data_IF_255396535204
#
_entry.id   IF_255396535204
#
_cell.length_a   1.000
_cell.length_b   1.000
_cell.length_c   1.000
_cell.angle_alpha   90.00
_cell.angle_beta   90.00
_cell.angle_gamma   90.00
#
_symmetry.space_group_name_H-M   'P 1'
#
loop_
_entity.id
_entity.type
_entity.pdbx_description
1 polymer ?
#
# COMPACT_ATOMS: atom_id res chain seq x y z
N UNK A 1 -7.43 -30.95 20.37
CA UNK A 1 -6.54 -32.20 20.86
C UNK A 1 -5.20 -32.00 20.10
N UNK A 2 -4.09 -32.22 20.42
CA UNK A 2 -2.99 -31.82 20.42
C UNK A 2 -2.45 -33.68 18.94
N UNK A 3 -1.96 -32.77 18.11
CA UNK A 3 -1.73 -33.76 17.15
C UNK A 3 -0.78 -34.74 18.02
N UNK A 4 -0.08 -35.09 18.86
CA UNK A 4 0.27 -35.46 19.97
C UNK A 4 0.18 -36.51 20.74
N UNK A 5 -1.59 -36.43 20.93
CA UNK A 5 -2.01 -36.91 21.97
C UNK A 5 -2.98 -38.07 21.32
N UNK A 6 -3.34 -37.85 19.95
CA UNK A 6 -3.82 -38.45 18.93
C UNK A 6 -3.08 -39.82 18.17
N UNK A 7 -1.61 -39.51 17.93
CA UNK A 7 -0.73 -40.22 17.73
C UNK A 7 -0.23 -41.36 19.23
N UNK A 8 -0.35 -41.07 20.10
CA UNK A 8 -0.18 -41.96 21.48
C UNK A 8 -1.53 -42.76 21.34
N UNK A 9 -2.90 -42.18 21.37
CA UNK A 9 -3.83 -43.10 21.08
C UNK A 9 -4.08 -44.26 20.17
N UNK A 10 -3.77 -43.64 18.78
CA UNK A 10 -3.33 -44.78 18.03
C UNK A 10 -2.74 -45.65 17.75
N UNK A 11 -1.22 -45.37 18.76
CA UNK A 11 -0.20 -45.95 19.37
C UNK A 11 -0.45 -47.40 19.86
N UNK A 12 -1.49 -46.65 21.07
CA UNK A 12 -1.78 -47.72 22.11
C UNK A 12 -2.45 -48.47 21.49
N UNK A 13 -3.92 -47.99 20.76
CA UNK A 13 -5.16 -48.83 20.06
C UNK A 13 -4.06 -49.91 19.28
N UNK A 14 -3.10 -49.43 18.46
CA UNK A 14 -2.10 -50.81 17.48
C UNK A 14 -1.77 -52.10 18.41
N UNK A 15 -1.33 -51.04 19.55
CA UNK A 15 -0.96 -52.73 20.48
C UNK A 15 -1.60 -53.37 21.17
N UNK A 16 -3.23 -52.74 21.56
CA UNK A 16 -4.10 -53.72 22.00
C UNK A 16 -4.93 -54.54 21.28
N UNK A 17 -4.48 -53.74 19.80
CA UNK A 17 -5.01 -54.93 18.71
C UNK A 17 -4.35 -56.02 18.49
N UNK A 18 -3.17 -55.69 18.74
CA UNK A 18 -2.08 -56.92 18.29
C UNK A 18 -2.14 -57.76 19.33
N UNK A 19 -2.45 -57.24 20.85
CA UNK A 19 -2.19 -58.03 21.90
C UNK A 19 -3.38 -59.01 21.88
N UNK A 20 -4.85 -58.67 21.68
CA UNK A 20 -6.10 -58.97 21.29
C UNK A 20 -5.52 -60.60 20.15
N UNK A 21 -5.00 -60.19 18.89
CA UNK A 21 -4.89 -61.26 17.92
C UNK A 21 -4.13 -62.20 18.00
N UNK A 22 -2.66 -61.85 19.12
CA UNK A 22 -2.23 -63.05 19.46
C UNK A 22 -2.75 -63.51 21.02
N UNK A 23 -3.34 -63.44 21.63
CA UNK A 23 -3.53 -63.53 23.19
C UNK A 23 -4.85 -64.27 23.10
N UNK A 24 -5.67 -64.14 21.99
CA UNK A 24 -6.73 -64.91 21.50
C UNK A 24 -6.41 -66.32 21.36
N UNK A 25 -5.69 -66.33 20.35
CA UNK A 25 -5.44 -68.04 20.06
C UNK A 25 -4.50 -68.76 20.94
N UNK A 26 -3.52 -67.50 21.64
CA UNK A 26 -2.20 -68.43 22.43
C UNK A 26 -3.26 -69.16 23.87
N UNK A 27 -4.71 -68.01 24.22
CA UNK A 27 -5.22 -68.84 25.30
C UNK A 27 -6.12 -69.90 25.18
N UNK A 28 -6.29 -70.11 23.61
CA UNK A 28 -6.99 -71.35 23.61
C UNK A 28 -5.84 -72.19 23.19
N UNK A 29 -4.86 -72.30 22.50
CA UNK A 29 -3.78 -72.85 22.42
C UNK A 29 -3.28 -73.75 24.06
N UNK A 30 -2.96 -72.76 25.01
CA UNK A 30 -2.79 -72.93 26.46
C UNK A 30 -3.75 -74.16 27.20
N UNK A 31 -5.28 -73.51 26.60
CA UNK A 31 -6.40 -74.97 27.50
C UNK A 31 -6.10 -75.75 26.62
N UNK A 32 -6.04 -76.16 25.53
CA UNK A 32 -5.76 -77.49 24.66
C UNK A 32 -4.93 -77.97 25.34
N UNK A 33 -3.85 -77.73 25.27
CA UNK A 33 -2.60 -78.51 25.17
C UNK A 33 -2.35 -78.95 26.78
N UNK A 34 -2.06 -77.71 27.58
CA UNK A 34 -2.26 -78.01 29.16
C UNK A 34 -3.30 -78.44 29.90
N UNK A 35 -4.50 -78.32 29.50
CA UNK A 35 -5.58 -78.44 30.45
C UNK A 35 -6.40 -80.05 30.21
N UNK A 36 -6.27 -79.63 28.86
CA UNK A 36 -7.45 -80.96 28.03
C UNK A 36 -6.56 -82.29 28.07
N UNK A 37 -5.27 -82.02 27.74
CA UNK A 37 -4.03 -83.20 27.64
C UNK A 37 -4.26 -83.20 25.95
N UNK A 38 -5.18 -82.88 25.20
CA UNK A 38 -4.83 -83.52 23.52
C UNK A 38 -3.64 -83.21 22.71
N UNK A 39 -3.36 -83.79 22.10
CA UNK A 39 -2.22 -84.21 20.94
C UNK A 39 -2.79 -83.41 19.68
N UNK A 40 -1.95 -83.12 19.18
CA UNK A 40 -2.22 -82.08 17.65
C UNK A 40 -2.61 -83.10 16.57
N UNK A 41 -3.81 -82.85 15.84
CA UNK A 41 -4.42 -83.60 14.50
C UNK A 41 -3.43 -83.66 13.30
N UNK A 42 -3.32 -84.66 13.49
CA UNK A 42 -2.51 -85.37 11.72
C UNK A 42 -3.49 -85.17 10.91
N UNK A 43 -4.88 -84.94 10.71
CA UNK A 43 -5.76 -84.52 9.71
C UNK A 43 -4.90 -83.05 9.59
N UNK A 44 -4.97 -82.95 8.20
CA UNK A 44 -5.07 -81.61 7.60
C UNK A 44 -6.21 -80.67 7.65
N UNK A 45 -7.22 -81.82 7.35
CA UNK A 45 -8.59 -80.55 7.26
C UNK A 45 -8.70 -80.43 8.20
N UNK A 46 -8.90 -80.86 9.95
CA UNK A 46 -9.31 -80.15 11.02
C UNK A 46 -8.42 -78.57 11.41
N UNK A 47 -7.06 -78.60 10.54
CA UNK A 47 -6.66 -77.27 10.83
C UNK A 47 -7.47 -76.43 9.73
N UNK A 48 -7.80 -77.05 8.78
CA UNK A 48 -8.19 -75.90 8.00
C UNK A 48 -9.65 -75.10 8.46
N UNK A 49 -10.77 -75.97 9.20
CA UNK A 49 -11.33 -75.74 9.83
C UNK A 49 -11.54 -74.86 10.63
N UNK A 50 -9.79 -75.30 11.68
CA UNK A 50 -9.93 -74.63 12.45
C UNK A 50 -9.88 -72.98 12.66
N UNK A 51 -8.83 -72.93 11.00
CA UNK A 51 -7.86 -72.06 10.29
C UNK A 51 -9.86 -70.84 9.65
N UNK A 52 -10.88 -71.97 9.36
CA UNK A 52 -11.76 -71.69 8.88
C UNK A 52 -13.02 -70.23 10.53
N UNK A 53 -12.57 -70.69 11.55
CA UNK A 53 -13.30 -70.48 12.31
C UNK A 53 -12.56 -69.45 13.55
N UNK A 54 -11.27 -69.41 13.56
CA UNK A 54 -10.73 -68.39 13.86
C UNK A 54 -10.46 -66.82 12.30
N UNK A 55 -10.31 -67.40 11.15
CA UNK A 55 -10.45 -66.55 10.25
C UNK A 55 -11.87 -65.71 10.35
N UNK A 56 -13.02 -66.30 10.58
CA UNK A 56 -14.59 -66.03 11.02
C UNK A 56 -14.76 -64.98 11.85
N UNK A 57 -13.39 -65.31 13.22
CA UNK A 57 -13.46 -64.17 14.49
C UNK A 57 -12.84 -63.04 14.06
N UNK A 58 -11.82 -63.27 13.32
CA UNK A 58 -10.65 -61.87 13.34
C UNK A 58 -11.00 -61.32 11.88
N UNK A 59 -11.75 -61.20 10.98
CA UNK A 59 -11.95 -60.69 9.91
C UNK A 59 -12.75 -59.51 10.27
N UNK A 60 -14.12 -60.18 10.88
CA UNK A 60 -14.90 -58.93 11.34
C UNK A 60 -14.33 -57.68 12.30
N UNK A 61 -13.43 -58.58 13.37
CA UNK A 61 -12.47 -57.80 14.63
C UNK A 61 -11.51 -56.88 13.85
N UNK A 62 -10.87 -57.67 12.79
CA UNK A 62 -9.59 -56.16 12.35
C UNK A 62 -10.04 -55.55 11.21
N UNK A 63 -11.38 -55.90 10.77
CA UNK A 63 -12.49 -54.83 9.90
C UNK A 63 -12.95 -53.63 10.54
N UNK A 64 -13.69 -53.51 11.37
CA UNK A 64 -13.87 -52.91 12.22
C UNK A 64 -12.98 -52.02 12.74
N UNK A 65 -11.80 -52.31 13.15
CA UNK A 65 -10.73 -51.91 13.66
C UNK A 65 -9.88 -50.88 12.99
N UNK A 66 -10.03 -51.57 11.08
CA UNK A 66 -9.59 -50.22 10.57
C UNK A 66 -10.14 -49.44 9.93
N UNK A 67 -11.65 -49.90 10.02
CA UNK A 67 -12.61 -48.63 9.68
C UNK A 67 -12.67 -47.85 11.05
N UNK A 68 -12.71 -48.14 12.02
CA UNK A 68 -12.09 -47.34 12.97
C UNK A 68 -11.18 -45.83 12.94
N UNK A 69 -9.57 -46.79 12.67
CA UNK A 69 -8.78 -46.15 12.17
C UNK A 69 -9.01 -45.29 11.16
N UNK A 70 -9.36 -45.73 9.99
CA UNK A 70 -10.23 -44.64 8.76
C UNK A 70 -10.56 -43.45 9.50
N UNK A 71 -11.78 -43.93 9.90
CA UNK A 71 -12.85 -42.77 10.77
C UNK A 71 -11.81 -41.46 10.99
N UNK A 72 -10.76 -42.17 12.68
CA UNK A 72 -9.96 -41.18 12.97
C UNK A 72 -9.19 -40.26 11.51
N UNK A 73 -8.91 -41.00 10.54
CA UNK A 73 -7.77 -40.13 9.89
C UNK A 73 -8.20 -39.50 9.06
N UNK A 74 -10.21 -39.76 8.62
CA UNK A 74 -10.51 -38.72 7.86
C UNK A 74 -10.85 -37.34 9.00
N UNK A 75 -10.99 -37.59 10.42
CA UNK A 75 -11.81 -36.77 11.11
C UNK A 75 -10.14 -35.30 11.18
N UNK A 76 -9.21 -36.25 11.35
CA UNK A 76 -7.46 -35.39 11.29
C UNK A 76 -7.86 -34.59 10.20
N UNK A 77 -7.59 -35.38 8.84
CA UNK A 77 -7.01 -34.33 7.91
C UNK A 77 -8.48 -33.51 7.35
N UNK A 78 -9.87 -33.69 7.89
CA UNK A 78 -10.78 -32.39 8.24
C UNK A 78 -10.36 -31.07 8.98
N UNK A 79 -9.92 -31.28 9.95
CA UNK A 79 -9.66 -30.83 10.71
C UNK A 79 -8.14 -29.97 10.68
N UNK A 80 -7.06 -30.55 9.69
CA UNK A 80 -5.80 -30.00 9.31
C UNK A 80 -6.48 -28.90 8.31
N UNK A 81 -7.25 -29.47 6.89
CA UNK A 81 -7.67 -28.83 6.45
C UNK A 81 -8.77 -27.46 6.73
N UNK A 82 -9.25 -27.42 7.74
CA UNK A 82 -10.18 -26.41 8.29
C UNK A 82 -8.82 -25.65 8.85
N UNK A 83 -7.91 -26.01 9.71
CA UNK A 83 -7.26 -25.04 10.24
C UNK A 83 -6.23 -24.46 9.06
N UNK A 84 -5.63 -25.09 7.92
CA UNK A 84 -5.38 -24.27 7.01
C UNK A 84 -6.10 -23.54 6.15
N UNK A 85 -6.92 -23.91 6.19
CA UNK A 85 -8.31 -22.79 5.24
C UNK A 85 -7.98 -21.45 6.12
N UNK A 86 -7.46 -21.73 7.59
CA UNK A 86 -8.18 -20.21 8.29
C UNK A 86 -6.90 -19.66 8.68
N UNK A 87 -5.67 -20.05 8.27
CA UNK A 87 -4.83 -19.66 8.24
C UNK A 87 -4.50 -18.71 6.95
N UNK A 88 -5.39 -19.65 5.68
CA UNK A 88 -5.21 -18.99 4.40
C UNK A 88 -6.19 -18.09 4.11
N UNK A 89 -7.01 -17.59 4.67
CA UNK A 89 -7.70 -16.68 5.17
C UNK A 89 -6.96 -15.37 5.93
N UNK A 90 -6.41 -15.66 6.76
CA UNK A 90 -5.39 -15.09 7.59
C UNK A 90 -4.39 -14.21 7.00
N UNK A 91 -3.74 -15.42 5.82
CA UNK A 91 -2.79 -14.88 5.20
C UNK A 91 -3.25 -14.13 4.40
N UNK A 92 -4.27 -13.95 3.35
CA UNK A 92 -5.03 -13.05 2.63
C UNK A 92 -5.65 -11.77 3.41
N UNK A 93 -5.58 -11.46 4.10
CA UNK A 93 -5.97 -9.97 4.69
C UNK A 93 -4.57 -9.69 5.16
N UNK A 94 -4.14 -10.61 5.34
CA UNK A 94 -2.28 -9.60 6.21
C UNK A 94 -1.97 -9.27 4.76
N UNK A 95 -2.07 -9.98 3.67
CA UNK A 95 -1.29 -9.65 2.11
C UNK A 95 -2.01 -8.29 1.67
N UNK A 96 -3.29 -8.19 1.77
CA UNK A 96 -4.22 -7.35 1.03
C UNK A 96 -4.04 -6.19 2.17
N UNK A 97 -3.54 -5.74 3.32
CA UNK A 97 -3.41 -4.87 4.42
C UNK A 97 -2.17 -4.77 4.15
N UNK A 98 -0.93 -5.68 3.68
CA UNK A 98 0.44 -4.90 3.34
C UNK A 98 0.60 -4.21 2.25
N UNK A 99 -0.54 -4.64 0.60
CA UNK A 99 -0.44 -4.49 -0.64
C UNK A 99 -1.18 -2.83 -0.40
N UNK A 100 -2.01 -2.72 0.62
CA UNK A 100 -2.55 -1.07 0.76
C UNK A 100 -1.25 -0.33 1.65
N UNK A 101 -0.72 -0.89 2.28
CA UNK A 101 0.32 -0.08 3.14
C UNK A 101 1.57 0.38 2.09
N UNK A 102 1.93 -0.82 0.96
CA UNK A 102 2.95 -0.93 -0.13
C UNK A 102 2.66 0.38 -1.35
N UNK A 103 1.64 0.53 -1.46
CA UNK A 103 0.63 1.30 -2.23
C UNK A 103 1.57 2.71 -1.56
N UNK A 104 0.58 2.91 -0.04
CA UNK A 104 1.00 3.95 0.38
C UNK A 104 2.44 4.90 0.67
N UNK A 105 3.43 3.83 0.52
CA UNK A 105 5.01 3.87 0.81
C UNK A 105 5.26 4.29 -0.76
N UNK A 106 4.89 3.52 -2.07
CA UNK A 106 5.54 3.94 -3.07
C UNK A 106 4.77 5.38 -3.74
N UNK A 107 3.97 6.12 -3.19
CA UNK A 107 3.61 7.43 -3.15
C UNK A 107 4.24 8.23 -2.38
N UNK A 108 4.67 7.88 -1.39
CA UNK A 108 5.35 8.61 -0.58
C UNK A 108 6.87 8.75 -1.01
N UNK A 109 7.60 7.82 -1.59
CA UNK A 109 8.85 7.42 -2.47
C UNK A 109 8.84 8.66 -3.13
N UNK A 110 7.70 8.15 -4.23
CA UNK A 110 7.98 9.51 -5.39
C UNK A 110 7.55 10.56 -5.01
N UNK A 111 6.44 10.52 -4.18
CA UNK A 111 6.52 12.38 -3.47
C UNK A 111 7.68 12.96 -3.31
N UNK A 112 8.99 12.39 -2.43
CA UNK A 112 10.03 12.97 -1.64
C UNK A 112 10.78 12.62 -2.75
N UNK A 113 11.07 11.78 -3.62
CA UNK A 113 11.96 12.09 -4.76
C UNK A 113 11.78 13.32 -5.60
N UNK A 114 10.49 13.56 -5.62
CA UNK A 114 9.71 14.88 -6.73
C UNK A 114 10.27 15.65 -5.65
N UNK A 115 9.87 15.86 -4.55
CA UNK A 115 10.08 16.81 -3.34
C UNK A 115 11.91 17.67 -3.52
N UNK A 116 12.90 16.31 -3.13
CA UNK A 116 14.15 16.38 -3.40
C UNK A 116 14.68 17.04 -4.87
N UNK A 117 14.13 16.87 -5.83
CA UNK A 117 13.95 17.57 -7.37
C UNK A 117 13.67 18.91 -7.18
N UNK A 118 12.60 18.85 -6.40
CA UNK A 118 12.31 20.68 -6.52
C UNK A 118 13.26 21.57 -5.82
N UNK A 119 14.01 20.72 -4.36
CA UNK A 119 14.62 20.96 -3.68
C UNK A 119 15.87 21.39 -4.43
N UNK A 120 16.54 20.51 -4.96
CA UNK A 120 17.73 20.87 -5.64
C UNK A 120 18.12 21.53 -7.17
N UNK A 121 16.81 21.75 -7.71
CA UNK A 121 16.91 22.89 -8.59
C UNK A 121 16.42 24.47 -7.79
N UNK A 122 15.63 24.43 -6.52
CA UNK A 122 15.84 25.89 -5.99
C UNK A 122 16.86 26.13 -5.85
N UNK A 123 17.65 25.31 -5.39
CA UNK A 123 19.24 25.25 -4.64
C UNK A 123 20.11 26.24 -6.52
N UNK A 124 19.91 25.36 -7.03
CA UNK A 124 21.09 26.25 -7.92
C UNK A 124 20.67 27.27 -8.96
N UNK A 125 19.49 27.27 -8.16
CA UNK A 125 18.55 28.76 -9.12
C UNK A 125 18.66 29.88 -7.79
N UNK A 126 18.79 29.39 -6.41
CA UNK A 126 19.23 30.30 -5.68
C UNK A 126 20.81 30.60 -4.94
N UNK A 127 21.63 29.66 -6.00
CA UNK A 127 23.26 30.08 -6.16
C UNK A 127 23.67 31.46 -6.34
N UNK A 128 24.16 31.86 -5.53
CA UNK A 128 24.78 33.38 -5.71
C UNK A 128 26.33 33.04 -6.16
N UNK A 129 26.74 33.48 -7.71
CA UNK A 129 27.96 33.69 -8.00
C UNK A 129 28.61 34.62 -7.48
N UNK A 130 29.77 34.58 -7.38
CA UNK A 130 31.07 34.99 -6.99
C UNK A 130 31.83 35.60 -8.23
N UNK A 131 31.58 36.82 -8.56
CA UNK A 131 32.11 37.86 -9.62
C UNK A 131 33.58 38.76 -9.10
N UNK A 132 34.66 38.30 -9.51
CA UNK A 132 35.80 39.78 -8.91
C UNK A 132 35.19 40.24 -7.23
N UNK A 133 35.14 39.17 -6.45
CA UNK A 133 34.24 39.20 -4.96
C UNK A 133 33.31 40.03 -5.13
N UNK A 134 32.14 40.29 -6.12
CA UNK A 134 31.22 41.11 -5.56
C UNK A 134 30.16 39.54 -5.99
N UNK A 135 28.83 39.35 -4.98
CA UNK A 135 28.12 38.43 -5.13
C UNK A 135 27.11 38.95 -5.99
N UNK A 136 26.66 38.20 -6.80
CA UNK A 136 25.82 38.50 -8.03
C UNK A 136 24.10 37.85 -7.15
N UNK A 137 23.47 38.57 -8.28
CA UNK A 137 22.02 38.32 -7.65
C UNK A 137 21.98 37.01 -8.22
N UNK A 138 21.04 36.06 -7.48
CA UNK A 138 20.98 34.56 -7.78
C UNK A 138 20.28 35.09 -9.16
N UNK A 139 19.80 33.52 -10.14
CA UNK A 139 18.86 33.26 -11.35
C UNK A 139 17.20 34.25 -10.61
N UNK A 140 16.62 33.11 -9.74
CA UNK A 140 15.64 33.94 -9.05
C UNK A 140 15.61 34.83 -8.32
N UNK A 141 16.84 35.43 -7.81
CA UNK A 141 16.20 37.07 -7.55
C UNK A 141 16.33 37.73 -9.17
N UNK A 142 17.45 37.39 -9.23
CA UNK A 142 17.13 38.31 -10.79
C UNK A 142 15.55 38.66 -11.55
N UNK A 143 14.87 37.29 -12.02
CA UNK A 143 13.76 37.11 -12.09
C UNK A 143 12.54 38.05 -11.29
N UNK A 144 12.79 37.40 -10.06
CA UNK A 144 12.09 38.08 -8.92
C UNK A 144 11.98 39.43 -9.63
N UNK A 145 13.06 40.02 -9.57
CA UNK A 145 13.14 41.87 -9.84
C UNK A 145 12.70 41.61 -10.85
N UNK A 146 13.10 41.00 -12.51
CA UNK A 146 12.47 41.53 -13.29
C UNK A 146 10.90 41.72 -13.35
N UNK A 147 10.37 40.50 -12.51
CA UNK A 147 9.19 40.58 -13.03
C UNK A 147 7.98 40.80 -12.07
N UNK A 148 8.67 41.30 -10.40
CA UNK A 148 8.09 41.87 -9.78
C UNK A 148 8.73 43.17 -9.27
N UNK A 149 9.52 43.66 -8.93
CA UNK A 149 10.27 45.06 -8.27
C UNK A 149 10.14 45.91 -9.75
N UNK A 150 10.84 45.35 -10.72
CA UNK A 150 11.58 46.35 -11.99
C UNK A 150 10.25 46.53 -13.09
N UNK A 151 9.21 46.05 -12.57
CA UNK A 151 7.71 46.50 -13.09
C UNK A 151 6.45 47.53 -12.95
N UNK A 152 7.27 48.10 -12.10
CA UNK A 152 6.10 49.33 -11.31
C UNK A 152 6.10 49.98 -12.70
N UNK A 153 4.44 50.13 -13.24
CA UNK A 153 3.78 50.71 -14.12
C UNK A 153 3.94 49.54 -15.32
N UNK A 154 4.25 48.41 -15.20
CA UNK A 154 3.56 47.58 -16.10
C UNK A 154 2.30 46.55 -16.08
N UNK A 155 1.40 46.46 -17.16
CA UNK A 155 0.87 45.28 -16.85
C UNK A 155 0.22 44.00 -16.39
N UNK A 156 -0.46 43.16 -15.89
CA UNK A 156 -0.03 42.00 -15.75
C UNK A 156 0.18 40.90 -16.66
N UNK A 157 -0.45 41.30 -18.06
CA UNK A 157 0.17 40.63 -18.97
C UNK A 157 1.81 40.75 -19.09
N UNK A 158 1.79 41.69 -19.16
CA UNK A 158 3.54 42.03 -19.32
C UNK A 158 4.62 41.48 -18.61
N UNK A 159 4.13 41.31 -16.92
CA UNK A 159 4.99 40.68 -16.24
C UNK A 159 4.89 39.02 -16.67
N UNK A 160 3.65 38.19 -17.07
CA UNK A 160 3.06 36.91 -17.51
C UNK A 160 4.01 36.53 -18.76
N UNK A 161 4.40 37.63 -19.42
CA UNK A 161 5.04 37.45 -20.73
C UNK A 161 6.37 37.32 -20.14
N UNK A 162 7.47 38.30 -19.07
CA UNK A 162 8.25 38.03 -18.66
C UNK A 162 8.80 37.14 -17.91
N UNK A 163 7.88 36.42 -17.29
CA UNK A 163 7.50 35.42 -16.85
C UNK A 163 7.99 34.06 -17.64
N UNK A 164 7.84 34.05 -18.58
CA UNK A 164 7.49 33.04 -19.24
C UNK A 164 8.80 33.02 -20.66
N UNK A 165 9.16 34.61 -20.93
CA UNK A 165 10.50 34.37 -21.43
C UNK A 165 11.72 33.99 -20.17
N UNK A 166 11.37 33.78 -19.51
CA UNK A 166 12.57 33.22 -18.17
C UNK A 166 13.56 32.01 -18.55
N UNK A 167 14.54 32.15 -17.89
CA UNK A 167 15.53 31.02 -18.26
C UNK A 167 14.69 29.54 -18.31
N UNK A 168 15.41 28.79 -18.97
CA UNK A 168 15.10 27.33 -19.03
C UNK A 168 14.99 26.54 -17.82
N UNK A 169 15.74 27.06 -16.72
CA UNK A 169 16.24 26.49 -15.56
C UNK A 169 14.94 27.01 -14.50
N UNK A 170 14.54 28.05 -14.42
CA UNK A 170 13.34 28.32 -13.88
C UNK A 170 11.77 27.97 -14.29
N UNK A 171 11.73 27.72 -15.78
CA UNK A 171 10.61 26.92 -16.10
C UNK A 171 10.41 25.78 -15.86
N UNK A 172 11.81 25.45 -15.60
CA UNK A 172 11.39 23.85 -15.07
C UNK A 172 11.69 23.74 -13.91
N UNK A 173 11.83 24.71 -12.62
CA UNK A 173 11.66 24.55 -11.13
C UNK A 173 10.20 24.42 -11.14
N UNK A 174 9.31 25.43 -11.98
CA UNK A 174 7.77 25.63 -11.82
C UNK A 174 6.98 24.44 -12.39
N UNK A 175 7.57 23.37 -13.23
CA UNK A 175 7.01 22.71 -14.06
C UNK A 175 7.13 21.58 -12.91
N UNK A 176 8.69 20.82 -12.23
CA UNK A 176 8.26 19.97 -10.97
C UNK A 176 7.69 19.93 -10.16
N UNK A 177 7.38 21.62 -9.68
CA UNK A 177 6.15 21.98 -9.26
C UNK A 177 4.72 21.54 -9.31
N UNK A 178 4.59 21.94 -10.58
CA UNK A 178 3.38 21.34 -10.84
C UNK A 178 3.36 19.90 -11.09
N UNK A 179 4.16 19.12 -11.48
CA UNK A 179 4.05 17.81 -11.95
C UNK A 179 4.05 16.98 -10.27
N UNK A 180 4.30 17.56 -8.95
CA UNK A 180 4.14 17.72 -7.80
C UNK A 180 3.02 17.58 -7.12
N UNK A 181 2.59 18.67 -7.85
CA UNK A 181 0.86 18.88 -6.99
C UNK A 181 0.01 18.38 -7.91
N UNK A 182 0.05 17.91 -8.91
CA UNK A 182 -0.39 17.29 -10.15
C UNK A 182 -0.69 15.42 -9.11
N UNK A 183 0.85 15.31 -8.78
CA UNK A 183 0.83 13.60 -8.48
C UNK A 183 0.20 13.70 -7.18
N UNK A 184 -0.18 14.63 -6.45
CA UNK A 184 -0.47 14.99 -4.69
C UNK A 184 -2.54 14.56 -5.25
N UNK A 185 -2.79 15.65 -6.82
CA UNK A 185 -4.31 15.00 -6.96
C UNK A 185 -4.87 13.66 -7.33
N UNK A 186 -3.53 13.13 -8.04
CA UNK A 186 -3.94 11.58 -8.77
C UNK A 186 -3.76 10.39 -8.22
N UNK A 187 -2.94 10.56 -7.03
CA UNK A 187 -3.13 9.25 -6.22
C UNK A 187 -2.35 9.31 -4.77
N UNK A 188 -3.26 10.15 -4.52
CA UNK A 188 -3.86 10.27 -3.00
C UNK A 188 -4.24 9.62 -2.22
N UNK A 189 -4.81 8.58 -3.27
CA UNK A 189 -6.45 7.06 -2.91
C UNK A 189 -5.25 6.31 -2.49
N UNK A 190 -4.06 6.39 -2.78
CA UNK A 190 -3.38 5.40 -2.60
C UNK A 190 -3.42 3.91 -3.43
N UNK A 191 -4.01 3.81 -4.64
CA UNK A 191 -4.86 2.80 -5.57
C UNK A 191 -3.31 3.08 -6.34
N UNK A 192 -3.88 1.83 -6.97
CA UNK A 192 -2.79 1.38 -8.21
C UNK A 192 -3.31 2.02 -9.64
N UNK A 193 -4.46 2.43 -9.75
CA UNK A 193 -4.85 3.48 -11.14
C UNK A 193 -4.76 4.74 -10.26
N UNK A 194 -4.37 5.45 -11.20
CA UNK A 194 -4.43 7.24 -10.49
C UNK A 194 -5.86 7.75 -10.99
N UNK A 195 -6.24 8.67 -10.54
CA UNK A 195 -7.63 9.28 -10.72
C UNK A 195 -7.02 10.40 -11.60
N UNK A 196 -8.26 10.35 -12.90
CA UNK A 196 -8.19 10.87 -14.38
C UNK A 196 -7.95 12.55 -13.42
N UNK A 197 -7.27 13.55 -13.65
CA UNK A 197 -7.40 15.06 -13.48
C UNK A 197 -8.40 15.62 -13.47
N UNK A 198 -9.35 15.60 -14.74
CA UNK A 198 -10.80 16.34 -14.72
C UNK A 198 -11.85 15.86 -13.44
N UNK A 199 -11.32 14.41 -13.15
CA UNK A 199 -12.36 13.72 -12.36
C UNK A 199 -12.06 13.92 -11.03
N UNK A 200 -10.79 14.15 -10.43
CA UNK A 200 -9.83 14.47 -9.72
C UNK A 200 -10.39 15.92 -9.14
N UNK A 201 -9.94 16.61 -9.61
CA UNK A 201 -10.02 18.15 -9.47
C UNK A 201 -11.41 18.88 -9.09
N UNK A 202 -12.68 18.21 -9.60
CA UNK A 202 -13.77 18.55 -9.47
C UNK A 202 -14.28 18.09 -7.87
N UNK A 203 -13.56 17.07 -7.10
CA UNK A 203 -13.96 16.49 -5.78
C UNK A 203 -13.37 17.87 -4.92
N UNK A 204 -13.84 17.77 -3.61
CA UNK A 204 -13.43 18.18 -2.07
C UNK A 204 -12.07 17.41 -2.08
N UNK A 205 -11.03 18.51 -1.56
CA UNK A 205 -9.54 18.31 -1.05
C UNK A 205 -9.54 17.47 0.13
N UNK A 206 -8.97 16.41 0.03
CA UNK A 206 -9.12 14.76 1.09
C UNK A 206 -8.11 15.47 2.32
N UNK A 207 -8.12 14.86 3.27
CA UNK A 207 -7.13 15.24 4.00
C UNK A 207 -5.68 14.73 4.17
N UNK A 208 -5.66 14.08 3.54
CA UNK A 208 -3.96 13.24 2.61
C UNK A 208 -4.05 14.39 1.83
N UNK A 209 -4.70 15.04 0.70
CA UNK A 209 -3.83 15.97 -0.54
C UNK A 209 -4.01 16.98 0.67
N UNK A 210 -4.47 17.49 1.48
CA UNK A 210 -4.71 18.91 2.46
C UNK A 210 -3.03 18.88 2.94
N UNK A 211 -2.56 17.43 3.58
CA UNK A 211 -1.22 17.46 3.77
C UNK A 211 -0.06 17.33 3.35
N UNK A 212 -0.17 16.51 2.11
CA UNK A 212 1.03 16.35 1.35
C UNK A 212 1.21 17.75 0.49
N UNK A 213 0.02 18.97 0.44
CA UNK A 213 0.21 20.01 -0.36
C UNK A 213 0.37 21.56 0.48
N UNK A 214 0.11 21.22 2.06
CA UNK A 214 1.18 21.96 3.41
C UNK A 214 2.65 21.46 2.79
N UNK A 215 3.14 20.39 3.13
CA UNK A 215 4.39 20.38 3.10
C UNK A 215 4.78 20.70 1.66
N UNK A 216 4.22 20.97 0.67
CA UNK A 216 4.95 21.54 -0.50
C UNK A 216 5.52 22.85 -0.31
N UNK A 217 4.11 23.58 0.12
CA UNK A 217 3.58 25.36 0.09
C UNK A 217 5.05 25.39 1.64
N UNK A 218 4.84 24.97 2.29
CA UNK A 218 6.47 25.32 3.15
C UNK A 218 7.78 25.49 2.66
N UNK A 219 8.33 24.58 1.23
CA UNK A 219 8.93 24.69 0.56
C UNK A 219 9.40 25.84 -0.34
N UNK A 220 7.85 26.97 -0.67
CA UNK A 220 7.62 27.85 -1.19
C UNK A 220 8.00 29.38 -0.44
N UNK A 221 9.26 29.93 -0.38
CA UNK A 221 9.78 30.68 -0.47
C UNK A 221 8.71 32.17 -0.68
N UNK A 222 8.90 33.51 -0.27
CA UNK A 222 8.05 34.76 -0.43
C UNK A 222 7.97 34.90 -2.65
N UNK A 223 9.36 34.93 -2.66
CA UNK A 223 9.87 35.08 -3.73
C UNK A 223 9.16 34.28 -5.02
N UNK A 224 8.84 32.67 -4.56
CA UNK A 224 8.85 31.94 -5.08
C UNK A 224 6.95 32.05 -5.14
N UNK A 225 6.76 32.25 -4.22
CA UNK A 225 5.03 32.52 -4.26
C UNK A 225 4.83 33.68 -5.25
N UNK A 226 5.52 34.58 -5.19
CA UNK A 226 4.72 35.45 -5.92
C UNK A 226 5.23 35.42 -7.52
N UNK A 227 6.28 35.07 -7.54
CA UNK A 227 6.39 34.00 -9.00
C UNK A 227 5.12 32.71 -9.69
N UNK A 228 5.13 32.00 -8.99
CA UNK A 228 4.40 30.87 -9.32
C UNK A 228 2.34 31.75 -9.59
N UNK A 229 2.58 33.22 -8.54
CA UNK A 229 0.79 33.52 -8.67
C UNK A 229 1.42 34.24 -9.98
N UNK A 230 2.30 34.98 -10.77
CA UNK A 230 2.44 35.43 -12.42
C UNK A 230 2.32 34.05 -13.07
N UNK A 231 3.31 33.54 -12.93
CA UNK A 231 3.07 32.01 -14.07
C UNK A 231 2.09 31.35 -13.80
N UNK A 232 1.06 31.14 -13.27
CA UNK A 232 -0.23 30.81 -13.03
C UNK A 232 -1.22 31.32 -13.86
N UNK A 233 -1.03 32.89 -14.47
CA UNK A 233 -2.59 33.38 -14.96
C UNK A 233 -2.33 33.28 -16.43
N UNK A 234 -3.23 32.83 -16.70
CA UNK A 234 -3.88 32.38 -18.08
C UNK A 234 -5.20 32.43 -18.07
N UNK A 235 -5.83 32.93 -19.16
CA UNK A 235 -7.68 32.94 -19.02
C UNK A 235 -8.33 32.19 -20.04
N UNK A 236 -6.99 31.76 -21.23
CA UNK A 236 -7.71 30.58 -21.43
C UNK A 236 -7.50 29.28 -21.17
N UNK A 237 -9.11 28.73 -21.21
CA UNK A 237 -8.99 26.96 -20.33
C UNK A 237 -8.32 25.99 -21.14
N UNK A 238 -8.14 26.32 -22.49
CA UNK A 238 -7.23 25.10 -23.06
C UNK A 238 -5.53 25.15 -22.94
N UNK A 239 -5.33 26.41 -22.17
CA UNK A 239 -3.86 26.41 -22.20
C UNK A 239 -3.26 25.32 -21.00
N UNK A 240 -2.00 25.24 -21.21
CA UNK A 240 -1.73 23.99 -19.86
C UNK A 240 -1.23 24.70 -18.86
N UNK A 241 -1.10 25.88 -18.27
CA UNK A 241 -0.93 26.65 -17.26
C UNK A 241 -2.32 26.78 -16.83
N UNK A 242 -3.45 26.18 -17.36
CA UNK A 242 -4.79 26.31 -16.73
C UNK A 242 -4.82 25.60 -15.70
N UNK A 243 -4.44 24.25 -16.23
CA UNK A 243 -4.73 23.38 -15.00
C UNK A 243 -3.76 23.93 -14.09
N UNK A 244 -2.42 24.16 -13.98
CA UNK A 244 -1.39 24.53 -13.10
C UNK A 244 -2.22 25.58 -11.92
N UNK A 245 -3.00 26.60 -12.57
CA UNK A 245 -3.35 27.64 -11.97
C UNK A 245 -5.09 26.72 -11.23
N UNK A 246 -5.87 25.74 -11.55
CA UNK A 246 -6.24 24.99 -10.72
C UNK A 246 -6.19 24.11 -9.65
N UNK A 247 -4.87 23.78 -9.73
CA UNK A 247 -3.95 23.24 -8.80
C UNK A 247 -3.25 24.07 -7.78
N UNK A 248 -3.44 25.54 -7.77
CA UNK A 248 -2.89 26.32 -7.09
C UNK A 248 -4.42 26.67 -6.58
N UNK A 249 -4.73 26.97 -6.82
CA UNK A 249 -6.18 27.43 -6.26
C UNK A 249 -7.09 26.09 -5.14
N UNK A 250 -6.66 24.75 -5.90
CA UNK A 250 -7.39 23.54 -5.00
C UNK A 250 -6.06 23.39 -3.66
N UNK A 251 -5.16 23.99 -3.65
CA UNK A 251 -3.97 23.78 -2.58
C UNK A 251 -4.03 25.26 -1.51
N UNK A 252 -4.60 26.07 -2.09
CA UNK A 252 -4.18 27.45 -1.66
C UNK A 252 -3.32 27.43 -1.55
N UNK A 253 -2.20 27.81 -2.18
CA UNK A 253 -0.90 28.01 -2.38
C UNK A 253 -0.19 28.98 -1.95
N UNK A 254 -1.61 30.66 -2.69
CA UNK A 254 -1.36 31.59 -2.68
C UNK A 254 -1.67 32.19 -1.12
N UNK A 255 -2.28 31.51 0.14
CA UNK A 255 -2.18 31.78 1.13
C UNK A 255 -1.37 32.90 2.21
N UNK A 256 0.14 32.92 1.69
CA UNK A 256 0.93 33.46 2.13
C UNK A 256 1.02 34.78 1.23
N UNK A 257 0.78 35.13 0.22
CA UNK A 257 1.46 35.90 -0.62
C UNK A 257 0.78 37.24 -0.87
N UNK A 258 2.40 38.22 -0.77
CA UNK A 258 2.19 39.75 -0.47
C UNK A 258 2.61 40.08 -1.95
N UNK A 259 2.00 40.90 -2.09
CA UNK A 259 2.50 41.47 -3.41
C UNK A 259 1.86 43.24 -2.66
N UNK A 260 2.68 44.23 -3.74
CA UNK A 260 2.04 45.72 -3.61
C UNK A 260 0.52 46.04 -4.21
N UNK A 261 0.38 47.22 -3.44
CA UNK A 261 -0.79 47.35 -4.11
C UNK A 261 -1.01 48.03 -5.34
N UNK A 262 -0.71 48.03 -6.06
CA UNK A 262 -0.65 48.89 -7.21
C UNK A 262 -1.23 47.90 -8.32
N UNK A 263 -1.27 46.62 -8.26
CA UNK A 263 -1.47 45.33 -9.15
C UNK A 263 -2.11 44.21 -8.09
N UNK A 264 -2.35 44.65 -7.08
CA UNK A 264 -2.76 43.32 -6.35
C UNK A 264 -4.17 43.02 -6.61
N UNK A 265 -4.89 44.11 -6.38
CA UNK A 265 -6.41 43.58 -6.70
C UNK A 265 -6.45 42.92 -8.29
N UNK A 266 -6.10 43.67 -9.48
CA UNK A 266 -5.97 43.07 -10.46
C UNK A 266 -5.40 41.30 -10.42
N UNK A 267 -4.62 41.33 -9.87
CA UNK A 267 -3.88 40.19 -9.46
C UNK A 267 -5.03 38.86 -9.16
N UNK A 268 -5.89 39.80 -7.57
CA UNK A 268 -6.90 39.06 -7.66
C UNK A 268 -8.30 38.63 -7.62
N UNK A 269 -8.08 39.22 -8.73
CA UNK A 269 -9.43 38.83 -10.10
C UNK A 269 -8.96 38.16 -10.78
N UNK A 270 -8.10 37.65 -11.51
CA UNK A 270 -7.22 36.61 -12.34
C UNK A 270 -7.63 35.22 -11.66
N UNK A 271 -8.14 35.04 -10.07
CA UNK A 271 -7.89 33.73 -9.35
C UNK A 271 -9.46 33.45 -8.64
N UNK A 272 -9.48 32.44 -8.39
CA UNK A 272 -10.44 32.08 -7.44
C UNK A 272 -9.77 32.36 -6.13
N UNK A 273 -11.08 32.77 -5.02
CA UNK A 273 -10.67 32.94 -3.53
C UNK A 273 -10.24 31.66 -2.86
N UNK A 274 -10.59 30.60 -3.05
CA UNK A 274 -9.59 29.37 -2.70
C UNK A 274 -8.45 29.22 -2.56
N UNK A 275 -7.69 30.16 -3.53
CA UNK A 275 -6.26 30.22 -4.01
C UNK A 275 -4.87 30.88 -2.72
N UNK A 276 -6.33 32.04 -1.78
CA UNK A 276 -5.67 32.56 -0.91
C UNK A 276 -5.51 32.20 0.27
N UNK A 277 -6.68 31.03 0.26
CA UNK A 277 -6.87 30.37 2.25
C UNK A 277 -7.91 31.21 2.73
N UNK A 278 -7.44 31.57 4.25
CA UNK A 278 -8.77 32.43 5.02
C UNK A 278 -8.43 33.48 5.24
N UNK A 279 -7.61 34.22 4.39
CA UNK A 279 -7.29 35.13 4.24
C UNK A 279 -8.46 36.34 4.49
N UNK A 280 -8.62 37.34 5.49
CA UNK A 280 -9.52 38.26 6.06
C UNK A 280 -9.15 39.15 5.05
N UNK A 281 -9.98 39.76 4.11
CA UNK A 281 -9.58 40.80 3.14
C UNK A 281 -9.88 40.80 1.73
N UNK A 282 -10.19 39.53 1.24
CA UNK A 282 -10.61 39.28 -0.41
C UNK A 282 -12.26 39.31 -0.03
N UNK A 283 -12.80 41.17 -0.59
CA UNK A 283 -14.38 41.10 -0.59
C UNK A 283 -14.89 40.02 -1.32
N UNK A 284 -16.15 39.71 -0.72
CA UNK A 284 -17.00 38.89 -1.54
C UNK A 284 -17.63 39.67 -2.57
#
# INVERSE_FOLDING_TARGET
>A
METSDLAKTIKRSKIFAFFLIVAIPATYLIWFYFINKQGFSTDSSMWGTFGDFVGGLLNPLIALLAFYWLTQSVLIQKTELSETQNVLRETEKAQREQALTQEKKRFEDTFFSLLNQLNAVHSGLSERLIVRDIPQASEISRLHSTVIKNGTGNSLDQRVTKMRESSSDTSHYFRVLYHILKFILQHSKFSAEPVKFNVAITKDVSPTEKFYSNIVRSFLNKDVIQLLAINCIVDDPENDFYKYRQLVERYSLLEHLHIDKEWQEELFQRYDKSAFGERVGIKS
#
